data_IF_955143814182
#
_entry.id   IF_955143814182
#
_cell.length_a   1.000
_cell.length_b   1.000
_cell.length_c   1.000
_cell.angle_alpha   90.00
_cell.angle_beta   90.00
_cell.angle_gamma   90.00
#
_symmetry.space_group_name_H-M   'P 1'
#
loop_
_entity.id
_entity.type
_entity.pdbx_description
1 polymer ?
#
# COMPACT_ATOMS: atom_id res chain seq x y z
N UNK A 1 1.28 -22.12 4.37
CA UNK A 1 0.31 -21.32 3.98
C UNK A 1 0.75 -19.65 4.32
N UNK A 2 0.98 -19.00 4.93
CA UNK A 2 1.47 -17.72 5.58
C UNK A 2 2.09 -16.98 4.65
N UNK A 3 3.03 -17.37 4.13
CA UNK A 3 3.81 -16.83 2.49
C UNK A 3 2.64 -16.19 1.68
N UNK A 4 1.93 -17.29 1.86
CA UNK A 4 0.69 -16.89 0.34
C UNK A 4 -0.17 -15.73 0.63
N UNK A 5 -0.92 -16.34 2.28
CA UNK A 5 -1.56 -15.60 2.71
C UNK A 5 -1.22 -13.43 2.44
N UNK A 6 0.20 -13.74 3.33
CA UNK A 6 1.06 -12.09 3.36
C UNK A 6 1.31 -11.70 1.59
N UNK A 7 1.38 -12.76 0.45
CA UNK A 7 1.29 -12.47 -1.02
C UNK A 7 0.12 -11.80 -1.50
N UNK A 8 -1.04 -12.46 -1.37
CA UNK A 8 -1.99 -12.11 -2.00
C UNK A 8 -2.77 -10.82 -0.92
N UNK A 9 -2.50 -10.86 0.30
CA UNK A 9 -2.79 -9.60 1.00
C UNK A 9 -1.80 -8.30 0.42
N UNK A 10 -0.52 -8.09 0.24
CA UNK A 10 -0.17 -7.65 -0.20
C UNK A 10 0.02 -7.08 -2.04
N UNK A 11 -0.79 -8.15 -2.43
CA UNK A 11 -0.98 -8.04 -3.65
C UNK A 11 -2.19 -7.17 -4.00
N UNK A 12 -3.54 -7.08 -3.05
CA UNK A 12 -4.75 -6.24 -2.96
C UNK A 12 -4.29 -5.25 -2.62
N UNK A 13 -3.16 -4.77 -1.57
CA UNK A 13 -3.01 -3.36 -1.42
C UNK A 13 -2.02 -2.40 -2.90
N UNK A 14 -1.83 -3.89 -3.33
CA UNK A 14 -0.64 -3.26 -4.58
C UNK A 14 -1.72 -2.53 -5.93
N UNK A 15 -2.55 -3.57 -6.06
CA UNK A 15 -4.12 -3.40 -6.67
C UNK A 15 -4.76 -1.70 -6.40
N UNK A 16 -5.04 -1.87 -5.00
CA UNK A 16 -5.87 -0.65 -4.48
C UNK A 16 -5.03 0.62 -4.76
N UNK A 17 -3.70 0.74 -4.16
CA UNK A 17 -2.70 1.51 -4.62
C UNK A 17 -2.37 2.27 -6.20
N UNK A 18 -2.69 1.05 -6.93
CA UNK A 18 -2.78 1.43 -8.54
C UNK A 18 -3.84 2.16 -8.86
N UNK A 19 -5.01 1.17 -8.23
CA UNK A 19 -6.53 1.68 -9.06
C UNK A 19 -6.63 3.30 -8.42
N UNK A 20 -6.17 3.93 -7.01
CA UNK A 20 -6.27 5.28 -6.74
C UNK A 20 -5.21 5.97 -7.70
N UNK A 21 -3.87 5.74 -8.00
CA UNK A 21 -3.26 6.58 -8.97
C UNK A 21 -3.50 6.54 -9.84
N UNK A 22 -4.30 5.27 -10.76
CA UNK A 22 -4.97 6.10 -11.94
C UNK A 22 -5.81 6.74 -12.33
N UNK A 23 -6.70 6.65 -11.27
CA UNK A 23 -7.92 7.82 -10.88
C UNK A 23 -7.44 9.19 -10.83
N UNK A 24 -5.77 9.20 -9.96
CA UNK A 24 -5.45 10.57 -9.88
C UNK A 24 -4.92 10.91 -10.86
N UNK A 25 -4.23 10.06 -11.72
CA UNK A 25 -3.67 10.61 -13.32
C UNK A 25 -4.80 10.87 -14.19
N UNK A 26 -5.67 10.39 -14.07
CA UNK A 26 -6.87 10.72 -15.13
C UNK A 26 -7.63 11.98 -14.79
N UNK A 27 -8.39 12.06 -13.77
CA UNK A 27 -9.11 13.33 -13.38
C UNK A 27 -8.66 14.34 -12.70
N UNK A 28 -7.12 14.07 -12.71
CA UNK A 28 -5.92 15.38 -12.53
C UNK A 28 -4.67 14.94 -12.45
N UNK A 29 -4.56 15.43 -13.21
CA UNK A 29 -2.77 15.17 -13.82
C UNK A 29 -1.77 15.82 -12.83
N UNK A 30 -0.92 15.32 -12.34
CA UNK A 30 -0.53 15.85 -11.85
C UNK A 30 0.71 16.98 -12.21
N UNK A 31 1.14 17.93 -12.15
CA UNK A 31 1.61 18.84 -12.63
C UNK A 31 3.00 18.76 -13.79
N UNK A 32 3.54 17.48 -13.54
CA UNK A 32 4.53 16.89 -14.24
C UNK A 32 4.32 16.61 -15.60
N UNK A 33 2.75 15.87 -15.03
CA UNK A 33 2.20 15.28 -16.42
C UNK A 33 1.49 16.45 -17.46
N UNK A 34 1.27 17.60 -16.79
CA UNK A 34 0.03 18.49 -17.30
C UNK A 34 1.58 19.46 -18.56
N UNK A 35 2.54 19.31 -18.00
CA UNK A 35 4.44 20.07 -18.60
C UNK A 35 4.88 18.87 -19.44
N UNK A 36 4.62 17.93 -19.48
CA UNK A 36 5.32 17.13 -20.72
C UNK A 36 4.70 17.41 -22.24
N UNK A 37 5.72 18.17 -22.80
CA UNK A 37 5.45 17.41 -23.96
C UNK A 37 4.81 16.49 -24.63
N UNK A 38 4.20 16.11 -25.72
CA UNK A 38 3.69 14.91 -26.04
C UNK A 38 4.55 14.22 -26.85
N UNK A 39 5.83 14.82 -26.90
CA UNK A 39 7.00 14.36 -27.37
C UNK A 39 8.11 13.68 -27.26
N UNK A 40 7.82 13.96 -25.64
CA UNK A 40 9.14 13.13 -24.77
C UNK A 40 8.15 11.74 -23.89
N UNK A 41 8.31 10.55 -24.64
CA UNK A 41 7.63 9.35 -23.86
C UNK A 41 7.63 9.48 -22.72
N UNK A 42 8.01 10.26 -21.86
CA UNK A 42 8.77 9.87 -20.69
C UNK A 42 7.31 9.61 -19.38
N UNK A 43 6.02 10.16 -20.07
CA UNK A 43 5.01 9.92 -19.06
C UNK A 43 4.41 9.12 -19.01
N UNK A 44 4.30 7.81 -19.83
CA UNK A 44 3.71 6.56 -20.09
C UNK A 44 4.84 5.90 -19.23
N UNK A 45 6.06 6.10 -19.24
CA UNK A 45 7.28 5.70 -18.70
C UNK A 45 7.27 5.32 -16.78
N UNK A 46 6.75 6.81 -16.42
CA UNK A 46 6.78 7.26 -15.09
C UNK A 46 5.63 6.18 -14.31
N UNK A 47 4.57 6.56 -15.43
CA UNK A 47 3.27 6.01 -14.85
C UNK A 47 3.97 4.48 -14.61
N UNK A 48 4.03 3.56 -15.67
CA UNK A 48 4.49 2.40 -15.58
C UNK A 48 5.24 1.82 -14.66
N UNK A 49 6.63 2.71 -14.25
CA UNK A 49 7.55 2.71 -13.44
C UNK A 49 7.06 2.55 -11.93
N UNK A 50 6.01 3.84 -11.48
CA UNK A 50 4.97 3.65 -10.40
C UNK A 50 4.21 2.65 -10.15
N UNK A 51 3.68 2.08 -11.36
CA UNK A 51 2.91 0.85 -11.32
C UNK A 51 3.60 -0.45 -11.14
N UNK A 52 4.21 -0.67 -11.82
CA UNK A 52 5.68 -2.02 -11.23
C UNK A 52 5.76 -2.01 -9.75
N UNK A 53 6.60 -0.76 -9.68
CA UNK A 53 7.24 -0.68 -8.40
C UNK A 53 6.09 -0.47 -7.18
N UNK A 54 5.10 -0.55 -7.59
CA UNK A 54 3.94 -0.59 -6.64
C UNK A 54 3.36 -2.44 -6.57
N UNK A 55 3.29 -3.07 -7.79
CA UNK A 55 3.06 -4.44 -7.89
C UNK A 55 4.38 -5.11 -7.28
N UNK A 56 5.54 -4.76 -6.94
CA UNK A 56 6.80 -5.34 -6.47
C UNK A 56 6.91 -5.05 -4.95
N UNK A 57 6.45 -4.06 -4.37
CA UNK A 57 6.75 -3.68 -3.20
C UNK A 57 6.23 -4.08 -2.14
N UNK A 58 4.67 -3.87 -2.68
CA UNK A 58 3.41 -4.82 -1.31
C UNK A 58 3.38 -5.82 -1.53
N UNK A 59 3.17 -6.31 -2.56
CA UNK A 59 3.70 -8.21 -2.49
C UNK A 59 4.74 -8.39 -1.17
N UNK A 60 5.89 -8.12 -1.11
CA UNK A 60 7.26 -7.72 -0.01
C UNK A 60 6.51 -7.54 1.02
N UNK A 61 6.13 -6.29 0.94
CA UNK A 61 5.11 -5.91 2.67
C UNK A 61 4.60 -6.80 3.30
N UNK A 62 3.87 -7.28 2.01
CA UNK A 62 2.70 -8.49 3.08
C UNK A 62 3.37 -9.69 3.40
N UNK A 63 4.28 -10.00 2.96
CA UNK A 63 4.53 -11.19 2.93
C UNK A 63 5.65 -10.75 4.61
N UNK A 64 6.14 -10.01 4.50
CA UNK A 64 6.80 -9.41 5.66
C UNK A 64 6.01 -8.89 6.78
N UNK A 65 4.91 -8.81 6.31
CA UNK A 65 3.81 -8.05 8.17
C UNK A 65 3.36 -9.88 8.32
N UNK A 66 3.46 -10.71 7.49
CA UNK A 66 2.29 -11.57 7.49
C UNK A 66 3.08 -12.52 8.73
N UNK A 67 4.72 -12.31 8.04
CA UNK A 67 5.56 -13.80 8.54
C UNK A 67 6.19 -13.25 10.18
N UNK A 68 6.28 -11.41 10.09
CA UNK A 68 6.33 -11.02 11.53
C UNK A 68 5.04 -11.23 12.25
N UNK A 69 3.77 -11.02 12.00
CA UNK A 69 2.45 -11.53 12.64
C UNK A 69 2.66 -13.16 12.96
N UNK A 70 2.76 -13.93 12.37
CA UNK A 70 2.91 -15.27 12.94
C UNK A 70 4.25 -15.75 13.93
N UNK A 71 5.41 -14.70 13.81
CA UNK A 71 6.29 -14.85 14.46
C UNK A 71 5.85 -14.39 15.93
N UNK A 72 5.31 -12.87 16.11
CA UNK A 72 4.72 -12.72 17.34
C UNK A 72 3.28 -13.02 17.65
N UNK A 73 2.78 -14.18 17.02
CA UNK A 73 1.53 -14.20 17.54
C UNK A 73 1.08 -14.87 18.78
N UNK A 74 2.04 -15.60 19.86
CA UNK A 74 1.72 -16.76 20.75
C UNK A 74 2.18 -15.13 21.64
N UNK A 75 2.82 -14.17 21.58
CA UNK A 75 3.33 -13.24 22.75
C UNK A 75 2.84 -12.01 22.68
N UNK A 76 1.72 -11.48 21.44
CA UNK A 76 1.31 -10.21 21.43
C UNK A 76 0.13 -10.33 20.47
N UNK A 77 -0.93 -10.08 21.75
CA UNK A 77 -2.11 -9.85 21.16
C UNK A 77 -2.12 -8.72 19.44
N UNK A 78 -3.33 -9.49 19.27
CA UNK A 78 -3.56 -8.74 17.46
C UNK A 78 -4.24 -7.24 17.70
N UNK A 79 -4.16 -6.98 18.91
CA UNK A 79 -4.64 -5.21 18.92
C UNK A 79 -3.03 -4.67 19.04
N UNK A 80 -2.68 -5.14 19.93
CA UNK A 80 -1.08 -4.96 20.16
C UNK A 80 -0.40 -4.52 18.83
N UNK A 81 -0.33 -5.73 17.91
CA UNK A 81 0.53 -5.86 16.53
C UNK A 81 -0.59 -4.56 15.65
N UNK A 82 -1.64 -4.58 15.32
CA UNK A 82 -2.31 -3.89 14.71
C UNK A 82 -2.15 -2.32 15.18
N UNK A 83 -1.78 -1.79 16.68
CA UNK A 83 -1.05 -0.16 17.02
C UNK A 83 0.18 -0.66 16.50
N UNK A 84 0.85 -1.53 16.65
CA UNK A 84 2.19 -1.71 15.81
C UNK A 84 2.40 -0.94 14.09
N UNK A 85 1.36 -1.69 14.03
CA UNK A 85 1.05 -1.78 12.21
C UNK A 85 0.75 -0.36 12.07
N UNK A 86 -0.16 0.02 12.89
CA UNK A 86 -0.77 1.82 12.84
C UNK A 86 0.23 3.20 12.67
N UNK A 87 1.40 2.67 13.57
CA UNK A 87 2.55 3.32 14.25
C UNK A 87 3.69 3.90 12.99
N UNK A 88 3.87 2.40 12.50
CA UNK A 88 4.43 2.26 11.18
C UNK A 88 3.85 3.25 10.21
N UNK A 89 2.20 2.95 10.28
CA UNK A 89 1.49 3.80 8.90
C UNK A 89 1.94 5.13 8.84
N UNK A 90 1.38 5.94 10.32
CA UNK A 90 1.89 6.92 10.58
C UNK A 90 2.91 7.55 10.05
N UNK A 91 4.55 7.14 10.43
CA UNK A 91 5.57 7.24 10.42
C UNK A 91 5.66 7.41 8.65
N UNK A 92 4.71 6.92 8.04
CA UNK A 92 5.12 6.31 6.46
C UNK A 92 3.95 7.64 5.68
N UNK A 93 3.19 8.52 6.46
CA UNK A 93 2.54 9.20 6.04
C UNK A 93 3.00 10.28 5.44
N UNK A 94 3.93 11.43 6.13
CA UNK A 94 3.81 12.39 6.05
C UNK A 94 4.94 12.17 4.05
N UNK A 95 5.24 10.79 3.97
CA UNK A 95 6.25 11.12 2.54
C UNK A 95 5.08 10.63 1.74
N UNK A 96 3.62 9.80 2.31
CA UNK A 96 2.07 9.47 1.08
C UNK A 96 1.76 11.62 0.96
N UNK A 97 1.53 12.38 1.97
CA UNK A 97 1.08 13.87 2.51
C UNK A 97 2.01 14.68 1.15
N UNK A 98 3.28 14.58 0.98
CA UNK A 98 3.92 15.50 0.12
C UNK A 98 4.00 15.12 -1.43
N UNK A 99 3.30 13.53 -1.29
CA UNK A 99 3.08 13.27 -3.15
C UNK A 99 1.98 13.51 -3.50
N UNK A 100 0.52 13.93 -2.33
CA UNK A 100 -0.57 13.87 -2.29
C UNK A 100 -1.24 15.46 -2.82
N UNK A 101 -0.20 16.20 -2.48
CA UNK A 101 0.07 17.92 -2.47
C UNK A 101 -1.91 18.11 -2.78
N UNK A 102 -2.50 18.21 -1.56
CA UNK A 102 -3.79 19.01 -1.68
C UNK A 102 -4.81 18.04 -1.68
N UNK A 103 -5.12 16.37 -2.11
CA UNK A 103 -5.61 15.06 -2.35
C UNK A 103 -5.88 14.45 -0.98
N UNK A 104 -6.21 14.97 -0.09
CA UNK A 104 -6.49 14.37 1.07
C UNK A 104 -7.77 12.95 1.46
N UNK A 105 -8.59 13.55 0.35
CA UNK A 105 -9.52 12.12 0.45
C UNK A 105 -8.71 11.21 -0.18
N UNK A 106 -8.25 10.89 -1.45
CA UNK A 106 -7.37 9.87 -1.83
C UNK A 106 -6.80 9.12 -0.61
N UNK A 107 -5.62 10.28 -0.17
CA UNK A 107 -4.85 10.03 0.92
C UNK A 107 -5.23 9.19 2.05
N UNK A 108 -6.38 9.61 2.95
CA UNK A 108 -7.33 9.27 3.67
C UNK A 108 -7.59 7.68 3.08
N UNK A 109 -8.54 7.08 2.36
CA UNK A 109 -9.24 6.36 1.27
C UNK A 109 -7.33 5.05 1.39
N UNK A 110 -6.45 5.39 0.45
CA UNK A 110 -5.11 5.09 1.18
C UNK A 110 -4.58 4.44 2.63
N UNK A 111 -5.03 5.32 3.30
CA UNK A 111 -4.59 5.25 4.62
C UNK A 111 -5.69 4.01 5.32
N UNK A 112 -6.87 4.20 4.83
CA UNK A 112 -7.89 3.30 5.33
C UNK A 112 -7.65 1.84 4.94
N UNK A 113 -7.10 1.49 3.34
CA UNK A 113 -7.02 0.64 2.84
C UNK A 113 -5.67 -0.29 3.50
N UNK A 114 -4.62 0.61 4.30
CA UNK A 114 -3.27 0.10 4.63
C UNK A 114 -4.23 -0.59 5.35
N UNK A 115 -4.84 -0.02 6.58
CA UNK A 115 -5.05 -0.11 8.08
C UNK A 115 -5.69 -1.43 7.72
N UNK A 116 -6.97 -1.56 6.81
CA UNK A 116 -7.23 -2.33 6.79
C UNK A 116 -7.16 -4.42 6.46
N UNK A 117 -5.93 -3.67 5.48
CA UNK A 117 -5.08 -5.10 4.66
C UNK A 117 -4.16 -5.46 5.72
N UNK A 118 -3.32 -4.64 6.13
CA UNK A 118 -1.95 -4.90 7.10
C UNK A 118 -2.57 -5.16 8.55
N UNK A 119 -3.58 -4.51 9.46
CA UNK A 119 -3.80 -4.58 10.70
C UNK A 119 -4.50 -5.43 10.91
N UNK A 120 -5.57 -5.98 10.37
CA UNK A 120 -6.72 -6.86 9.74
C UNK A 120 -6.83 -8.28 9.02
N UNK A 121 -7.11 -7.82 7.73
CA UNK A 121 -7.03 -8.77 7.01
C UNK A 121 -5.26 -9.69 7.50
N UNK A 122 -4.20 -9.20 7.09
CA UNK A 122 -3.27 -10.38 7.37
C UNK A 122 -3.47 -10.88 8.56
N UNK A 123 -3.84 -10.57 10.03
CA UNK A 123 -3.87 -11.47 11.19
C UNK A 123 -4.41 -12.14 10.94
N UNK A 124 -6.03 -11.80 10.50
CA UNK A 124 -6.99 -12.89 10.13
C UNK A 124 -6.84 -13.92 9.15
N UNK A 125 -6.20 -13.76 8.17
CA UNK A 125 -5.44 -14.76 6.81
C UNK A 125 -4.54 -15.79 8.08
N UNK A 126 -4.01 -14.92 8.87
CA UNK A 126 -2.65 -15.81 9.34
C UNK A 126 -3.00 -17.06 10.25
N UNK A 127 -3.87 -15.87 11.07
CA UNK A 127 -4.70 -17.07 12.35
C UNK A 127 -5.78 -18.50 11.72
N UNK A 128 -5.86 -18.02 10.07
CA UNK A 128 -6.79 -19.21 10.15
C UNK A 128 -5.83 -20.13 8.74
N UNK A 129 -4.67 -19.72 9.00
CA UNK A 129 -3.13 -20.68 7.72
C UNK A 129 -2.59 -21.60 8.54
N UNK A 130 -2.80 -21.45 9.70
CA UNK A 130 -2.11 -22.21 10.86
C UNK A 130 -3.08 -23.21 11.63
#
# INVERSE_FOLDING_TARGET
MIIIAGFLAGALMALIFVAHLSIMFVYNPPGFVRNSDAEDNNLPRVILMMHGMALMVWPVIGIVTAVANWAVRDEVNNVVFALGVLVVELLMAPVLVLLTKGRWVHLAAQFVAFFIIFAIVIPVLVSQAS
#
